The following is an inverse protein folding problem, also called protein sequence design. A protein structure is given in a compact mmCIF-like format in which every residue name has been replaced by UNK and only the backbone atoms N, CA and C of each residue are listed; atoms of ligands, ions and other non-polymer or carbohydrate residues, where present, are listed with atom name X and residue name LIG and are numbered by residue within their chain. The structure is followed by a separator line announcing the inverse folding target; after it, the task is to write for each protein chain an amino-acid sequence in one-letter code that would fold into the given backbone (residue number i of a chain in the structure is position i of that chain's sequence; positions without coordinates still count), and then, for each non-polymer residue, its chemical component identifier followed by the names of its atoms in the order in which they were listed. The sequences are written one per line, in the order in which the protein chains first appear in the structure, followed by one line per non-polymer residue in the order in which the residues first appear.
data_IF_913938650712
#
_entry.id   IF_913938650712
#
_cell.length_a   1.000
_cell.length_b   1.000
_cell.length_c   1.000
_cell.angle_alpha   90.00
_cell.angle_beta   90.00
_cell.angle_gamma   90.00
#
_symmetry.space_group_name_H-M   'P 1'
#
loop_
_entity.id
_entity.type
_entity.pdbx_description
1 polymer ?
#
# COMPACT_ATOMS: atom_id res chain seq x y z
N UNK A 1 25.05 -2.05 -16.51
CA UNK A 1 24.41 -1.60 -15.33
C UNK A 1 23.98 -2.06 -14.56
N UNK A 2 24.80 -2.03 -13.23
CA UNK A 2 26.07 -1.36 -12.45
C UNK A 2 26.38 -1.85 -10.94
N UNK A 3 27.18 -2.18 -10.70
CA UNK A 3 27.47 -3.42 -9.69
C UNK A 3 26.74 -2.52 -8.13
N UNK A 4 25.83 -2.63 -7.90
CA UNK A 4 24.78 -2.52 -6.44
C UNK A 4 24.85 -3.78 -5.70
N UNK A 5 25.65 -4.96 -5.56
CA UNK A 5 25.78 -5.62 -4.64
C UNK A 5 26.46 -6.46 -4.69
N UNK A 6 27.66 -6.66 -4.49
CA UNK A 6 28.32 -7.63 -3.78
C UNK A 6 27.42 -7.94 -2.34
N UNK A 7 27.37 -8.80 -2.19
CA UNK A 7 26.62 -9.55 -1.23
C UNK A 7 27.56 -9.52 -0.03
N UNK A 8 27.02 -9.29 1.52
CA UNK A 8 27.24 -9.39 2.44
C UNK A 8 28.67 -9.75 2.27
N UNK A 9 28.49 -11.61 2.21
CA UNK A 9 29.39 -12.82 2.27
C UNK A 9 30.96 -12.21 1.29
N UNK A 10 30.91 -12.07 0.27
CA UNK A 10 31.44 -11.69 -0.25
C UNK A 10 32.39 -10.39 -0.22
N UNK A 11 31.57 -9.26 0.70
CA UNK A 11 32.15 -7.88 1.26
C UNK A 11 33.06 -8.28 2.15
N UNK A 12 33.03 -9.52 2.94
CA UNK A 12 33.32 -10.18 4.59
C UNK A 12 34.54 -11.49 3.93
N UNK A 13 34.71 -11.41 2.37
CA UNK A 13 35.55 -12.27 1.80
C UNK A 13 37.30 -11.59 1.63
N UNK A 14 36.73 -10.02 1.05
CA UNK A 14 37.48 -9.26 1.01
C UNK A 14 37.89 -8.89 2.30
N UNK A 15 37.57 -8.08 3.38
CA UNK A 15 37.71 -7.59 4.70
C UNK A 15 38.52 -9.06 5.58
N UNK A 16 38.52 -10.66 5.16
CA UNK A 16 39.31 -11.26 5.82
C UNK A 16 40.56 -11.08 6.53
N UNK A 17 40.89 -10.25 7.85
CA UNK A 17 42.47 -10.07 7.76
C UNK A 17 43.05 -11.29 7.66
N UNK A 18 44.06 -11.75 6.44
CA UNK A 18 44.81 -12.12 6.64
C UNK A 18 46.07 -12.65 8.33
N UNK A 19 44.90 -13.23 9.07
CA UNK A 19 46.60 -13.63 10.18
C UNK A 19 47.85 -14.14 9.83
N UNK A 20 48.72 -13.62 10.16
CA UNK A 20 50.25 -14.56 9.91
C UNK A 20 50.93 -14.85 10.87
N UNK A 21 50.96 -15.87 11.48
CA UNK A 21 51.37 -16.50 12.89
C UNK A 21 52.48 -16.27 13.05
N UNK A 22 53.30 -15.48 12.64
CA UNK A 22 54.44 -15.14 12.64
C UNK A 22 54.97 -14.24 13.71
N UNK A 23 54.04 -13.04 14.20
CA UNK A 23 53.98 -11.53 15.06
C UNK A 23 52.54 -12.10 15.72
N UNK A 24 52.42 -12.31 16.96
CA UNK A 24 51.19 -12.13 17.30
C UNK A 24 50.97 -10.71 17.84
N UNK A 25 49.36 -10.17 17.64
CA UNK A 25 49.03 -9.14 17.79
C UNK A 25 49.42 -9.06 19.37
N UNK A 26 49.70 -7.79 19.80
CA UNK A 26 49.75 -6.87 21.46
C UNK A 26 48.16 -6.82 21.06
N UNK A 27 47.56 -7.39 22.47
CA UNK A 27 45.77 -7.76 22.92
C UNK A 27 45.70 -6.27 23.67
N UNK A 28 45.20 -5.35 23.20
CA UNK A 28 44.98 -4.10 24.12
C UNK A 28 44.18 -4.57 25.64
N UNK A 29 45.08 -3.69 26.42
CA UNK A 29 44.71 -3.71 27.71
C UNK A 29 43.87 -2.36 28.73
N UNK A 30 42.39 -2.58 28.82
CA UNK A 30 42.03 -1.40 29.56
C UNK A 30 41.65 -1.85 30.72
N UNK A 31 41.45 -0.68 31.16
CA UNK A 31 41.13 -0.25 32.51
C UNK A 31 40.11 -0.53 32.92
N UNK A 32 39.17 -1.27 33.85
CA UNK A 32 38.34 -1.55 34.37
C UNK A 32 38.02 -0.47 35.34
N UNK A 33 37.11 0.62 35.58
CA UNK A 33 36.69 1.96 35.70
C UNK A 33 35.95 1.41 36.59
N UNK A 34 35.26 0.05 37.22
CA UNK A 34 35.07 -0.12 38.23
C UNK A 34 36.03 -1.01 39.45
N UNK A 35 36.57 -2.15 39.26
CA UNK A 35 37.26 -3.07 39.39
C UNK A 35 38.91 -2.19 39.70
N UNK A 36 39.46 -1.30 38.90
CA UNK A 36 40.33 -0.85 39.40
C UNK A 36 41.50 -1.24 38.49
N UNK A 37 41.29 -2.88 37.82
CA UNK A 37 42.38 -3.94 37.05
C UNK A 37 42.59 -3.87 35.91
N UNK A 38 43.50 -3.97 35.41
CA UNK A 38 44.28 -4.13 33.74
C UNK A 38 43.44 -5.46 33.59
N UNK A 39 42.91 -5.37 32.30
CA UNK A 39 42.01 -6.44 31.78
C UNK A 39 42.48 -6.64 30.34
N UNK A 40 42.97 -7.74 30.12
CA UNK A 40 43.25 -8.16 28.79
C UNK A 40 41.85 -8.44 28.11
N UNK A 41 41.32 -8.02 26.75
CA UNK A 41 40.03 -8.05 26.44
C UNK A 41 40.59 -9.29 25.20
N UNK A 42 40.24 -10.67 25.06
CA UNK A 42 40.71 -11.49 24.81
C UNK A 42 40.03 -11.11 22.82
N UNK A 43 38.69 -10.49 22.95
CA UNK A 43 38.06 -9.86 21.59
C UNK A 43 37.95 -8.99 21.46
N UNK A 44 38.61 -7.70 20.74
CA UNK A 44 38.80 -6.50 20.63
C UNK A 44 37.33 -6.33 19.96
N UNK A 45 36.45 -5.11 20.57
CA UNK A 45 34.80 -5.07 19.52
C UNK A 45 35.72 -4.73 18.23
N UNK A 46 34.75 -6.30 16.99
CA UNK A 46 35.47 -5.98 15.67
C UNK A 46 34.42 -4.60 15.36
N UNK A 47 35.27 -3.29 14.87
CA UNK A 47 34.64 -2.60 14.14
C UNK A 47 33.52 -2.98 13.00
N UNK A 48 32.22 -2.91 13.10
CA UNK A 48 31.45 -3.40 12.28
C UNK A 48 31.09 -1.73 11.20
N UNK A 49 31.86 -1.74 10.45
CA UNK A 49 31.81 -0.95 9.57
C UNK A 49 29.98 -1.24 8.56
N UNK A 50 29.14 -0.72 9.02
CA UNK A 50 27.87 -0.39 8.32
C UNK A 50 28.32 -0.51 6.69
N UNK A 51 28.08 -1.52 6.14
CA UNK A 51 27.82 -1.92 4.42
C UNK A 51 26.98 -1.07 3.63
N UNK A 52 26.03 -0.34 3.88
CA UNK A 52 25.24 0.42 3.47
C UNK A 52 25.94 1.91 2.83
N UNK A 53 26.19 1.89 1.44
CA UNK A 53 26.80 2.99 0.75
C UNK A 53 25.66 4.42 1.26
N UNK A 54 24.94 4.56 2.31
CA UNK A 54 24.07 5.75 2.21
C UNK A 54 22.59 4.97 3.34
N UNK A 55 22.39 5.68 4.39
CA UNK A 55 21.67 5.52 5.28
C UNK A 55 20.42 5.26 4.69
N UNK A 56 19.88 5.15 3.70
CA UNK A 56 18.58 4.90 2.78
C UNK A 56 18.36 3.38 2.56
N UNK A 57 17.58 2.99 2.91
CA UNK A 57 16.80 1.57 2.24
C UNK A 57 16.36 1.71 0.86
N UNK A 58 17.68 0.66 -0.16
CA UNK A 58 17.26 -0.11 -0.95
C UNK A 58 15.99 -0.08 -1.37
N UNK A 59 15.10 0.64 -2.10
CA UNK A 59 13.60 0.34 -3.17
C UNK A 59 14.03 -1.08 -3.41
N UNK A 60 12.90 -2.18 -2.77
CA UNK A 60 13.06 -3.47 -3.59
C UNK A 60 12.78 -3.44 -4.62
N UNK A 61 11.99 -2.46 -5.50
CA UNK A 61 11.70 -2.41 -7.00
C UNK A 61 12.17 -0.85 -7.44
N UNK A 62 12.89 -1.04 -8.48
CA UNK A 62 13.15 0.62 -9.33
C UNK A 62 12.07 1.35 -10.18
N UNK A 63 12.16 2.27 -9.72
CA UNK A 63 10.89 2.82 -10.41
C UNK A 63 10.40 2.77 -11.52
N UNK A 64 11.71 2.60 -12.30
CA UNK A 64 11.51 2.04 -13.97
C UNK A 64 11.25 0.75 -13.80
N UNK A 65 11.60 -0.12 -13.22
CA UNK A 65 10.64 -1.43 -13.67
C UNK A 65 9.12 -1.14 -13.41
N UNK A 66 8.96 -1.01 -12.24
CA UNK A 66 7.50 -0.10 -11.44
C UNK A 66 6.74 0.38 -12.71
N UNK A 67 7.29 1.04 -13.38
CA UNK A 67 6.87 2.06 -14.44
C UNK A 67 6.94 1.13 -16.06
N UNK A 68 7.85 0.37 -16.28
CA UNK A 68 7.80 -0.53 -17.37
C UNK A 68 7.18 -2.08 -17.05
N UNK A 69 6.40 -2.33 -16.15
CA UNK A 69 5.94 -3.69 -15.62
C UNK A 69 4.67 -3.78 -16.42
N UNK A 70 4.45 -5.06 -16.80
CA UNK A 70 3.20 -5.43 -18.02
C UNK A 70 1.88 -4.99 -17.60
N UNK A 71 2.05 -5.22 -16.38
CA UNK A 71 0.08 -5.26 -15.95
C UNK A 71 -0.20 -3.83 -15.47
N UNK A 72 1.11 -2.99 -15.65
CA UNK A 72 1.01 -1.38 -15.41
C UNK A 72 0.27 -0.81 -16.78
N UNK A 73 0.85 -1.42 -17.95
CA UNK A 73 0.64 -0.92 -19.29
C UNK A 73 -0.78 -1.62 -19.63
N UNK A 74 -0.97 -2.78 -19.59
CA UNK A 74 -2.50 -3.46 -19.23
C UNK A 74 -3.34 -2.26 -18.68
N UNK A 75 -3.12 -1.91 -17.29
CA UNK A 75 -3.73 -1.17 -15.97
C UNK A 75 -4.24 0.35 -17.18
N UNK A 76 -3.22 0.75 -17.66
CA UNK A 76 -3.33 2.03 -18.56
C UNK A 76 -4.23 2.15 -19.67
N UNK A 77 -4.06 0.54 -20.47
CA UNK A 77 -5.10 0.48 -21.57
C UNK A 77 -6.17 0.51 -21.38
N UNK A 78 -6.76 0.16 -20.58
CA UNK A 78 -8.52 -0.19 -19.99
C UNK A 78 -9.31 0.99 -20.24
N UNK A 79 -10.25 1.25 -20.84
CA UNK A 79 -11.43 2.25 -20.32
C UNK A 79 -11.11 3.22 -18.69
N UNK A 80 -11.19 4.58 -18.86
CA UNK A 80 -11.34 5.26 -17.92
C UNK A 80 -11.86 4.91 -16.48
N UNK A 81 -12.88 4.89 -16.74
CA UNK A 81 -14.00 4.06 -15.19
C UNK A 81 -13.07 3.47 -15.17
N UNK A 82 -12.68 1.79 -15.83
CA UNK A 82 -12.07 0.78 -15.03
C UNK A 82 -10.70 0.82 -14.81
N UNK A 83 -10.06 1.37 -15.13
CA UNK A 83 -8.90 1.90 -14.75
C UNK A 83 -9.29 2.88 -13.23
N UNK A 84 -10.34 3.93 -13.28
CA UNK A 84 -10.49 4.66 -12.08
C UNK A 84 -10.77 3.58 -11.16
N UNK A 85 -11.54 2.39 -11.47
CA UNK A 85 -11.94 1.32 -10.76
C UNK A 85 -10.68 0.35 -9.71
N UNK A 86 -10.03 0.49 -10.55
CA UNK A 86 -8.96 -0.94 -10.16
C UNK A 86 -7.95 0.19 -9.03
N UNK A 87 -7.79 1.56 -9.61
CA UNK A 87 -6.66 2.37 -9.03
C UNK A 87 -7.63 2.93 -7.43
N UNK A 88 -9.43 2.62 -7.78
CA UNK A 88 -9.46 3.74 -6.47
C UNK A 88 -9.73 1.80 -5.54
N UNK A 89 -10.04 1.06 -5.71
CA UNK A 89 -9.95 -0.25 -5.07
C UNK A 89 -8.37 -1.02 -4.21
N UNK A 90 -7.29 -0.87 -5.55
CA UNK A 90 -6.17 -1.60 -4.68
C UNK A 90 -4.93 -0.52 -4.54
N UNK A 91 -5.07 0.82 -5.12
CA UNK A 91 -4.41 1.39 -5.22
C UNK A 91 -4.07 2.21 -3.76
N UNK A 92 -5.17 2.05 -3.13
CA UNK A 92 -5.70 2.55 -1.42
C UNK A 92 -5.60 4.30 -2.00
N UNK A 93 -6.14 4.65 -2.94
CA UNK A 93 -5.79 5.68 -3.39
C UNK A 93 -7.57 6.42 -2.91
N UNK A 94 -7.52 7.46 -1.89
CA UNK A 94 -8.58 8.01 -1.73
C UNK A 94 -9.13 9.44 -2.40
N UNK A 95 -8.40 9.29 -3.41
CA UNK A 95 -8.66 10.38 -4.47
C UNK A 95 -10.50 10.07 -5.12
N UNK A 96 -10.62 11.43 -5.19
CA UNK A 96 -12.14 11.88 -5.25
C UNK A 96 -12.43 11.43 -6.67
N UNK A 97 -12.00 11.93 -7.44
CA UNK A 97 -11.41 12.20 -8.75
C UNK A 97 -12.22 10.67 -9.67
N UNK A 98 -11.12 9.60 -8.81
CA UNK A 98 -11.95 8.13 -9.28
C UNK A 98 -13.10 8.24 -8.98
N UNK A 99 -13.47 8.36 -7.86
CA UNK A 99 -14.99 8.30 -7.20
C UNK A 99 -15.82 8.89 -8.20
N UNK A 100 -15.78 10.19 -8.61
CA UNK A 100 -16.24 10.62 -9.57
C UNK A 100 -16.79 9.99 -11.06
N UNK A 101 -15.74 9.91 -11.81
CA UNK A 101 -14.92 8.94 -13.20
C UNK A 101 -16.97 7.58 -12.80
N UNK A 102 -16.44 6.85 -11.94
CA UNK A 102 -16.94 5.90 -11.65
C UNK A 102 -18.41 5.78 -11.61
N UNK A 103 -19.03 6.58 -10.90
CA UNK A 103 -20.18 7.26 -10.39
C UNK A 103 -21.08 7.95 -11.82
N UNK A 104 -20.31 8.70 -12.11
CA UNK A 104 -20.59 9.43 -13.59
C UNK A 104 -20.69 8.44 -14.77
N UNK A 105 -19.91 7.60 -14.89
CA UNK A 105 -20.61 6.27 -15.85
C UNK A 105 -21.62 5.61 -15.41
N UNK A 106 -21.29 4.71 -13.89
CA UNK A 106 -22.80 4.09 -13.91
C UNK A 106 -24.23 5.06 -14.09
N UNK A 107 -23.64 6.00 -13.61
CA UNK A 107 -25.08 6.97 -13.95
C UNK A 107 -25.49 7.38 -15.51
N UNK A 108 -24.93 7.06 -16.44
CA UNK A 108 -24.83 7.26 -17.93
C UNK A 108 -25.54 5.96 -18.57
N UNK A 109 -24.67 4.93 -17.20
CA UNK A 109 -25.74 3.45 -17.83
C UNK A 109 -26.92 3.40 -17.46
N UNK A 110 -26.97 3.70 -16.26
CA UNK A 110 -28.47 3.88 -15.85
C UNK A 110 -29.44 4.68 -16.26
N UNK A 111 -28.79 5.61 -16.73
CA UNK A 111 -30.24 6.53 -17.69
C UNK A 111 -30.42 5.85 -19.11
N UNK A 112 -29.55 4.89 -20.17
CA UNK A 112 -29.57 4.29 -20.89
C UNK A 112 -30.97 2.93 -20.41
N UNK A 113 -30.51 2.34 -19.27
CA UNK A 113 -31.56 1.68 -18.39
C UNK A 113 -32.96 2.01 -17.96
N UNK A 114 -32.62 3.23 -18.23
CA UNK A 114 -34.42 4.02 -17.97
C UNK A 114 -34.89 4.76 -18.87
N UNK A 115 -34.17 4.81 -20.13
CA UNK A 115 -35.09 5.00 -21.23
C UNK A 115 -35.74 6.51 -21.37
N UNK A 116 -36.84 6.41 -21.46
CA UNK A 116 -37.69 7.90 -21.98
C UNK A 116 -38.72 7.91 -20.16
N UNK A 117 -38.75 6.85 -19.51
CA UNK A 117 -39.10 6.86 -18.03
C UNK A 117 -39.02 8.43 -17.27
N UNK A 118 -40.27 9.12 -17.27
CA UNK A 118 -39.98 10.42 -16.07
C UNK A 118 -39.80 9.81 -15.05
N UNK A 119 -38.94 10.55 -14.62
CA UNK A 119 -38.85 9.99 -12.50
C UNK A 119 -39.05 11.87 -11.97
N UNK A 120 -39.38 11.82 -10.57
CA UNK A 120 -39.22 12.78 -9.70
C UNK A 120 -37.97 13.32 -9.45
N UNK A 121 -38.21 14.62 -9.58
CA UNK A 121 -36.51 14.93 -9.27
C UNK A 121 -35.96 14.40 -7.75
N UNK A 122 -36.86 14.67 -6.73
CA UNK A 122 -36.25 13.87 -5.61
C UNK A 122 -36.34 12.59 -5.47
N UNK A 123 -36.32 11.38 -6.16
CA UNK A 123 -36.19 10.17 -6.63
C UNK A 123 -34.86 9.91 -7.30
N UNK A 124 -34.59 10.86 -8.70
CA UNK A 124 -33.44 11.38 -8.94
C UNK A 124 -32.23 10.83 -7.78
N UNK A 125 -32.68 12.31 -7.23
CA UNK A 125 -31.48 12.36 -6.46
C UNK A 125 -30.93 11.81 -5.33
N UNK A 126 -32.05 10.37 -4.87
CA UNK A 126 -31.66 9.20 -3.73
C UNK A 126 -30.93 8.17 -5.00
N UNK A 127 -31.11 8.00 -6.41
CA UNK A 127 -30.81 7.08 -6.99
C UNK A 127 -29.37 7.25 -7.06
N UNK A 128 -28.81 8.80 -7.54
CA UNK A 128 -27.39 8.64 -7.92
C UNK A 128 -27.02 8.79 -6.45
N UNK A 129 -27.26 8.86 -5.32
CA UNK A 129 -26.70 8.22 -3.40
C UNK A 129 -26.84 7.12 -3.30
N UNK A 130 -27.35 6.37 -3.86
CA UNK A 130 -27.30 5.24 -3.96
C UNK A 130 -26.36 4.28 -4.64
N UNK A 131 -26.34 4.60 -5.65
CA UNK A 131 -25.19 4.30 -7.00
C UNK A 131 -23.86 4.62 -6.00
N UNK A 132 -23.59 5.44 -5.93
CA UNK A 132 -22.66 5.77 -4.93
C UNK A 132 -22.12 5.20 -3.90
N UNK A 133 -23.31 5.05 -2.81
CA UNK A 133 -23.38 3.97 -1.56
C UNK A 133 -23.02 2.56 -2.39
N UNK A 134 -23.62 2.13 -2.92
CA UNK A 134 -23.25 0.50 -3.74
C UNK A 134 -21.88 0.41 -4.08
N UNK A 135 -20.95 1.76 -4.59
CA UNK A 135 -19.86 1.58 -5.52
C UNK A 135 -19.06 0.95 -4.25
N UNK A 136 -19.39 2.39 -2.93
CA UNK A 136 -17.92 1.64 -1.76
C UNK A 136 -18.52 0.97 -0.97
N UNK A 137 -19.74 -0.20 -1.24
CA UNK A 137 -20.04 -1.09 -0.27
C UNK A 137 -19.49 -2.19 -1.34
N UNK A 138 -19.62 -2.49 -2.60
CA UNK A 138 -18.56 -3.38 -3.46
C UNK A 138 -17.25 -2.50 -2.67
N UNK A 139 -16.67 -1.80 -2.75
CA UNK A 139 -15.05 -1.89 -2.22
C UNK A 139 -14.91 -2.45 -0.92
N UNK A 140 -15.97 -1.84 0.26
CA UNK A 140 -15.56 -2.32 1.14
C UNK A 140 -15.59 -3.97 1.47
N UNK A 141 -16.72 -4.82 0.32
CA UNK A 141 -16.49 -5.94 0.47
C UNK A 141 -15.26 -6.69 0.08
N UNK A 142 -14.94 -6.00 -0.66
CA UNK A 142 -13.47 -6.50 -1.69
C UNK A 142 -12.10 -6.22 -0.67
N UNK A 143 -12.41 -5.52 -0.02
CA UNK A 143 -11.67 -5.18 1.24
C UNK A 143 -11.66 -5.73 2.56
N UNK A 144 -12.48 -7.13 2.62
CA UNK A 144 -13.16 -7.68 3.65
C UNK A 144 -13.52 -7.02 4.83
N UNK A 145 -13.84 -5.67 4.89
CA UNK A 145 -14.54 -4.57 5.83
C UNK A 145 -16.38 -4.90 5.64
N UNK A 146 -16.90 -4.78 6.75
CA UNK A 146 -18.29 -4.45 7.07
C UNK A 146 -18.92 -3.49 5.91
N UNK A 147 -19.82 -4.72 5.14
CA UNK A 147 -20.77 -3.92 4.26
C UNK A 147 -22.19 -3.39 4.84
N UNK A 148 -22.66 -2.21 3.85
CA UNK A 148 -23.41 -2.00 4.93
C UNK A 148 -25.04 -2.38 5.29
N UNK A 149 -25.54 -2.41 6.59
CA UNK A 149 -26.78 -2.99 6.54
C UNK A 149 -28.22 -2.16 6.31
N UNK A 150 -28.98 -2.94 5.66
CA UNK A 150 -30.08 -2.12 4.74
C UNK A 150 -30.65 -0.67 6.08
N UNK A 151 -30.51 -0.94 7.06
CA UNK A 151 -31.25 -0.05 7.82
C UNK A 151 -30.42 1.17 7.70
N UNK A 152 -29.35 1.21 7.87
CA UNK A 152 -28.06 2.10 7.45
C UNK A 152 -28.03 2.96 6.23
N UNK A 153 -28.15 1.67 4.84
CA UNK A 153 -28.47 2.81 3.96
C UNK A 153 -29.87 3.13 3.67
N UNK A 154 -30.87 3.11 4.37
CA UNK A 154 -32.18 3.78 4.52
C UNK A 154 -32.15 5.23 5.04
N UNK A 155 -31.27 5.22 5.94
CA UNK A 155 -30.98 6.22 6.51
C UNK A 155 -30.30 7.32 6.08
N UNK A 156 -29.10 6.67 4.74
CA UNK A 156 -28.30 7.67 4.40
C UNK A 156 -29.10 8.05 3.10
N UNK A 157 -29.72 7.41 2.39
CA UNK A 157 -30.89 7.86 1.27
C UNK A 157 -31.86 8.96 1.89
N UNK A 158 -31.94 9.06 3.08
CA UNK A 158 -32.97 9.86 3.85
C UNK A 158 -34.57 9.18 3.57
N UNK A 159 -34.80 7.89 3.34
CA UNK A 159 -35.77 7.25 3.78
C UNK A 159 -36.16 6.57 4.89
N UNK A 160 -37.06 7.42 6.05
CA UNK A 160 -37.45 7.07 7.29
C UNK A 160 -38.27 5.88 7.13
N UNK A 161 -37.83 4.82 7.90
CA UNK A 161 -38.53 4.11 8.43
C UNK A 161 -40.05 3.61 8.39
N UNK A 162 -40.59 4.77 8.13
CA UNK A 162 -42.32 4.33 8.00
C UNK A 162 -42.62 4.10 6.85
N UNK A 163 -41.82 4.64 5.50
CA UNK A 163 -41.68 4.18 4.22
C UNK A 163 -41.48 2.99 3.82
N UNK A 164 -40.27 1.98 4.45
CA UNK A 164 -39.49 0.70 4.21
C UNK A 164 -40.96 -0.37 4.50
N UNK A 165 -41.47 -1.17 3.43
CA UNK A 165 -42.07 -1.61 3.90
C UNK A 165 -41.20 -3.23 4.16
N UNK A 166 -39.70 -3.03 3.81
CA UNK A 166 -38.88 -4.18 3.83
C UNK A 166 -38.28 -4.74 5.41
N UNK A 167 -38.73 -3.70 6.13
CA UNK A 167 -38.42 -4.19 7.63
C UNK A 167 -39.47 -5.08 8.52
N UNK A 168 -39.96 -5.53 8.06
CA UNK A 168 -41.12 -6.83 7.95
C UNK A 168 -40.91 -8.43 8.16
N UNK A 169 -39.49 -8.94 7.90
CA UNK A 169 -38.90 -10.21 7.18
C UNK A 169 -37.65 -10.39 7.27
#
# INVERSE_FOLDING_TARGET
MSGATKGQLEAWLEHAQFDTGTYKRKKPRILDEVTGRMITLDNPPISGKQLYAKGSSIALVSQVEFSTSSWRRAVLSLEEHQKAWLLWSYSESVRWEHQVTITQWAWSEFKTLLGTRKIAGKTLERLKKLIWLAAQDVKNELAGRKTYEYQELASLVGVTSKNSTWLLV
#
